data_IF_239749657982
#
_entry.id   IF_239749657982
#
_cell.length_a   1.000
_cell.length_b   1.000
_cell.length_c   1.000
_cell.angle_alpha   90.00
_cell.angle_beta   90.00
_cell.angle_gamma   90.00
#
_symmetry.space_group_name_H-M   'P 1'
#
loop_
_entity.id
_entity.type
_entity.pdbx_description
1 polymer ?
#
# COMPACT_ATOMS: atom_id res chain seq x y z
N UNK A 1 9.28 1.27 -12.99
CA UNK A 1 9.89 2.27 -11.76
C UNK A 1 8.70 2.62 -11.21
N UNK A 2 8.40 2.62 -9.86
CA UNK A 2 7.36 3.00 -8.89
C UNK A 2 7.67 4.45 -8.86
N UNK A 3 6.58 5.63 -9.22
CA UNK A 3 6.71 6.70 -9.10
C UNK A 3 6.91 7.01 -7.39
N UNK A 4 8.21 7.99 -7.48
CA UNK A 4 8.06 8.56 -5.56
C UNK A 4 6.73 9.17 -4.87
N UNK A 5 6.24 9.68 -5.79
CA UNK A 5 4.67 10.09 -5.43
C UNK A 5 3.88 9.26 -5.28
N UNK A 6 3.83 7.90 -5.49
CA UNK A 6 3.13 6.87 -5.49
C UNK A 6 3.69 6.66 -4.09
N UNK A 7 5.14 6.66 -3.91
CA UNK A 7 5.68 5.91 -3.09
C UNK A 7 5.73 6.54 -1.62
N UNK A 8 5.62 8.05 -1.59
CA UNK A 8 5.42 9.09 -0.67
C UNK A 8 3.93 9.18 0.20
N UNK A 9 2.50 9.14 -0.63
CA UNK A 9 1.21 9.20 -0.70
C UNK A 9 0.85 7.67 -0.29
N UNK A 10 1.42 6.54 -0.55
CA UNK A 10 1.37 5.36 0.39
C UNK A 10 1.78 5.02 1.82
N UNK A 11 2.82 5.67 1.95
CA UNK A 11 3.44 5.42 3.35
C UNK A 11 2.82 6.74 4.03
N UNK A 12 2.14 8.11 3.60
CA UNK A 12 1.00 8.96 4.60
C UNK A 12 -0.11 8.19 4.87
N UNK A 13 -0.59 7.38 4.10
CA UNK A 13 -1.69 6.52 4.38
C UNK A 13 -1.60 5.50 5.59
N UNK A 14 -0.14 4.43 5.71
CA UNK A 14 0.28 3.72 6.74
C UNK A 14 0.39 4.48 7.78
N UNK A 15 0.63 5.36 7.61
CA UNK A 15 0.91 6.64 8.60
C UNK A 15 -0.13 7.20 9.51
N UNK A 16 -1.23 7.27 8.97
CA UNK A 16 -2.11 7.56 9.77
C UNK A 16 -3.29 6.45 9.85
N UNK A 17 -3.08 5.15 9.38
CA UNK A 17 -3.61 4.11 9.91
C UNK A 17 -3.31 3.80 11.19
N UNK A 18 -4.09 3.10 11.91
CA UNK A 18 -3.64 2.65 13.25
C UNK A 18 -2.88 1.49 13.45
N UNK A 19 -1.92 1.37 14.32
CA UNK A 19 -1.26 0.15 14.95
C UNK A 19 -2.10 -0.79 14.61
N UNK A 20 -1.94 -2.16 14.11
CA UNK A 20 -2.27 -3.42 13.95
C UNK A 20 -3.30 -3.29 12.52
N UNK A 21 -3.79 -2.38 11.92
CA UNK A 21 -4.59 -2.17 10.84
C UNK A 21 -3.87 -3.01 9.45
N UNK A 22 -4.87 -4.50 9.32
CA UNK A 22 -4.64 -5.08 8.35
C UNK A 22 -5.19 -4.46 6.96
N UNK A 23 -4.58 -4.60 5.85
CA UNK A 23 -4.93 -4.22 4.58
C UNK A 23 -4.18 -5.19 3.37
N UNK A 24 -5.26 -5.18 2.57
CA UNK A 24 -4.86 -6.03 0.98
C UNK A 24 -4.02 -5.03 0.19
N UNK A 25 -3.27 -5.68 -0.19
CA UNK A 25 -2.87 -4.95 -1.40
C UNK A 25 -4.03 -4.18 -2.37
N UNK A 26 -4.59 -4.75 -2.15
CA UNK A 26 -5.96 -3.91 -2.97
C UNK A 26 -6.31 -2.71 -2.17
N UNK A 27 -6.49 -2.91 -1.19
CA UNK A 27 -7.05 -1.93 -0.23
C UNK A 27 -6.22 -0.57 -0.17
N UNK A 28 -4.92 -0.83 -0.05
CA UNK A 28 -4.05 -0.09 -0.37
C UNK A 28 -3.16 0.89 -1.46
N UNK A 29 -3.86 0.14 -2.56
CA UNK A 29 -3.96 0.61 -4.04
C UNK A 29 -5.22 1.29 -4.32
N UNK A 30 -6.53 1.21 -3.56
CA UNK A 30 -7.55 2.14 -3.93
C UNK A 30 -7.46 3.27 -2.98
N UNK A 31 -6.85 3.55 -1.84
CA UNK A 31 -6.55 4.59 -1.03
C UNK A 31 -5.75 5.51 -1.62
N UNK A 32 -4.65 4.35 -2.07
CA UNK A 32 -3.38 5.53 -2.72
C UNK A 32 -3.85 6.25 -3.73
N UNK A 33 -4.93 5.54 -5.04
CA UNK A 33 -5.33 6.20 -5.67
C UNK A 33 -6.24 6.88 -5.81
N UNK A 34 -7.58 6.85 -4.59
CA UNK A 34 -8.31 8.08 -4.60
C UNK A 34 -7.10 8.92 -3.51
N UNK A 35 -6.59 9.04 -2.95
CA UNK A 35 -5.93 10.24 -2.62
C UNK A 35 -4.71 11.01 -3.83
N UNK A 36 -4.08 10.02 -4.80
CA UNK A 36 -3.41 10.13 -5.44
C UNK A 36 -4.17 11.25 -6.89
N UNK A 37 -5.70 10.76 -7.34
CA UNK A 37 -6.02 10.77 -8.29
C UNK A 37 -7.82 11.06 -8.52
N UNK A 38 -8.11 11.50 -7.15
CA UNK A 38 -9.55 11.69 -6.70
C UNK A 38 -10.10 10.26 -7.13
N UNK A 39 -10.11 9.71 -7.44
CA UNK A 39 -10.68 8.39 -8.62
C UNK A 39 -9.84 7.12 -8.61
N UNK A 40 -10.08 6.10 -8.17
CA UNK A 40 -9.54 5.13 -8.42
C UNK A 40 -9.09 4.73 -10.00
N UNK A 41 -8.14 4.74 -10.68
CA UNK A 41 -8.03 4.26 -11.71
C UNK A 41 -7.47 2.66 -11.99
N UNK A 42 -8.82 1.88 -12.49
CA UNK A 42 -9.40 0.63 -12.72
C UNK A 42 -7.64 0.49 -14.13
N UNK A 43 -7.01 -0.04 -13.50
CA UNK A 43 -5.62 -0.66 -14.38
C UNK A 43 -4.35 -0.43 -14.10
N UNK A 44 -4.20 0.04 -13.14
CA UNK A 44 -2.95 0.41 -11.96
C UNK A 44 -2.66 -0.93 -11.20
N UNK A 45 -3.23 -2.04 -11.62
CA UNK A 45 -2.47 -3.45 -10.50
C UNK A 45 -1.41 -3.67 -9.63
N UNK A 46 -0.41 -3.68 -11.13
CA UNK A 46 0.92 -3.40 -11.21
C UNK A 46 1.75 -3.03 -10.23
N UNK A 47 2.00 -1.93 -9.69
CA UNK A 47 2.73 -1.96 -8.94
C UNK A 47 2.96 -1.49 -7.82
N UNK A 48 1.66 -1.64 -7.03
CA UNK A 48 1.29 -2.00 -5.73
C UNK A 48 1.68 -3.39 -4.88
N UNK A 49 1.93 -3.73 -5.58
CA UNK A 49 2.58 -4.91 -4.11
C UNK A 49 3.85 -5.02 -4.28
N UNK A 50 4.35 -4.37 -5.86
CA UNK A 50 6.00 -3.96 -5.22
C UNK A 50 6.66 -3.21 -4.55
N UNK A 51 4.86 -2.15 -4.18
CA UNK A 51 5.44 -1.28 -2.82
C UNK A 51 4.89 -1.38 -1.86
N UNK A 52 3.93 -2.55 -1.06
CA UNK A 52 3.89 -3.28 -0.52
C UNK A 52 4.89 -4.01 0.41
N UNK A 53 5.55 -4.97 -0.58
CA UNK A 53 6.40 -5.67 -0.46
C UNK A 53 7.45 -4.84 -0.02
N UNK A 54 8.28 -3.44 -1.03
CA UNK A 54 9.44 -2.63 -0.40
C UNK A 54 8.68 -1.88 1.13
N UNK A 55 8.02 -1.57 1.16
CA UNK A 55 7.26 -0.92 2.25
C UNK A 55 7.78 -2.48 3.78
N UNK A 56 7.35 -3.11 3.55
CA UNK A 56 7.65 -4.74 4.38
C UNK A 56 9.20 -4.60 4.57
N UNK A 57 10.06 -4.61 3.21
CA UNK A 57 11.50 -5.07 3.62
C UNK A 57 12.17 -3.54 4.32
N UNK A 58 11.14 -2.19 4.87
CA UNK A 58 11.29 -1.45 5.28
C UNK A 58 11.25 -1.35 6.40
N UNK A 59 10.27 -2.47 6.98
CA UNK A 59 9.52 -2.72 8.34
C UNK A 59 8.40 -1.64 8.83
N UNK A 60 8.30 -0.96 7.35
CA UNK A 60 7.15 -0.10 8.15
C UNK A 60 5.55 -0.96 7.56
N UNK A 61 5.43 -2.19 6.76
CA UNK A 61 4.68 -3.19 7.23
C UNK A 61 5.20 -4.73 7.49
N UNK A 62 4.50 -5.60 8.09
CA UNK A 62 4.25 -6.81 8.25
C UNK A 62 3.59 -7.81 7.39
N UNK A 63 4.47 -8.72 6.78
CA UNK A 63 3.46 -9.44 5.94
C UNK A 63 3.11 -10.55 6.84
N UNK A 64 1.73 -10.39 6.59
CA UNK A 64 0.41 -11.39 7.72
C UNK A 64 0.35 -12.26 6.62
N UNK A 65 0.23 -12.75 5.48
CA UNK A 65 -0.21 -13.49 5.10
C UNK A 65 0.14 -13.57 3.43
N UNK A 66 1.04 -14.76 2.45
CA UNK A 66 1.37 -14.46 1.51
C UNK A 66 0.68 -14.64 -0.11
N UNK A 67 -0.58 -15.29 0.42
CA UNK A 67 -1.58 -15.75 -0.66
C UNK A 67 -2.36 -14.63 -1.04
N UNK A 68 -3.41 -14.37 -0.76
CA UNK A 68 -4.36 -12.88 -0.56
C UNK A 68 -3.46 -12.39 -0.42
N UNK A 69 -1.87 -11.27 -0.64
CA UNK A 69 -1.00 -10.99 0.49
C UNK A 69 -1.47 -9.35 1.40
N UNK A 70 -1.81 -9.82 2.63
CA UNK A 70 -2.22 -9.21 3.58
C UNK A 70 -0.98 -8.57 4.46
N UNK A 71 -1.01 -7.14 4.57
CA UNK A 71 0.24 -6.20 5.08
C UNK A 71 -0.54 -5.73 6.62
N UNK A 72 -0.07 -5.87 7.32
CA UNK A 72 -0.35 -4.91 9.01
C UNK A 72 0.52 -4.01 9.16
N UNK A 73 -0.13 -2.46 9.73
CA UNK A 73 0.82 -2.09 10.07
C UNK A 73 1.31 -2.33 11.54
N UNK A 74 2.74 -2.04 11.87
CA UNK A 74 3.41 -2.38 12.77
C UNK A 74 3.05 -1.86 13.93
#
# INVERSE_FOLDING_TARGET
>A
MTSPVVTATALEIIHDLPSGTELSASDLQRETALRLFGTAPVGHTMPFRVLARQLARLGRLVVVQEGPTLYRVP
#
